data_IF_383712084724
#
_entry.id   IF_383712084724
#
_cell.length_a   1.000
_cell.length_b   1.000
_cell.length_c   1.000
_cell.angle_alpha   90.00
_cell.angle_beta   90.00
_cell.angle_gamma   90.00
#
_symmetry.space_group_name_H-M   'P 1'
#
loop_
_entity.id
_entity.type
_entity.pdbx_description
1 polymer ?
#
# COMPACT_ATOMS: atom_id res chain seq x y z
N UNK A 1 3.95 7.56 17.58
CA UNK A 1 4.14 7.65 16.67
C UNK A 1 3.58 6.81 15.87
N UNK A 2 2.55 6.88 14.59
CA UNK A 2 1.84 6.22 14.09
C UNK A 2 2.39 4.93 13.83
N UNK A 3 1.80 3.53 13.75
CA UNK A 3 2.33 2.41 13.12
C UNK A 3 3.17 2.40 11.79
N UNK A 4 1.81 3.04 11.09
CA UNK A 4 2.30 2.84 9.24
C UNK A 4 2.45 4.19 9.19
N UNK A 5 3.59 4.51 8.46
CA UNK A 5 3.76 5.64 7.44
C UNK A 5 3.80 5.71 6.20
N UNK A 6 2.98 6.81 5.62
CA UNK A 6 3.50 7.10 4.45
C UNK A 6 4.52 7.65 3.97
N UNK A 7 5.60 7.08 2.50
CA UNK A 7 7.01 7.79 2.34
C UNK A 7 7.10 8.47 0.98
N UNK A 8 6.54 7.32 0.04
CA UNK A 8 5.92 8.14 -1.14
C UNK A 8 5.10 7.36 -1.93
N UNK A 9 4.73 8.32 -2.54
CA UNK A 9 3.48 7.38 -3.99
C UNK A 9 4.26 6.73 -5.15
N UNK A 10 4.52 6.45 -5.80
CA UNK A 10 5.35 6.40 -7.26
C UNK A 10 4.88 6.22 -8.31
N UNK A 11 4.94 5.39 -9.60
CA UNK A 11 4.05 5.01 -10.35
C UNK A 11 3.05 3.43 -10.38
N UNK A 12 4.02 2.85 -10.33
CA UNK A 12 3.34 1.32 -9.83
C UNK A 12 4.27 0.80 -8.42
N UNK A 13 4.35 1.74 -7.45
CA UNK A 13 3.83 1.26 -5.90
C UNK A 13 4.01 2.26 -5.29
N UNK A 14 3.76 2.04 -4.19
CA UNK A 14 3.89 2.94 -2.97
C UNK A 14 4.62 2.60 -1.76
N UNK A 15 5.34 3.03 -0.98
CA UNK A 15 6.79 2.71 -0.22
C UNK A 15 5.90 3.39 1.15
N UNK A 16 6.07 2.61 1.88
CA UNK A 16 5.57 3.20 3.49
C UNK A 16 6.42 2.13 4.74
N UNK A 17 6.95 2.89 5.56
CA UNK A 17 7.37 2.50 6.49
C UNK A 17 6.27 2.20 7.50
N UNK A 18 6.65 1.06 8.06
CA UNK A 18 6.29 0.13 9.05
C UNK A 18 6.86 0.04 10.62
N UNK A 19 6.52 0.85 11.41
CA UNK A 19 7.33 1.34 12.51
C UNK A 19 7.09 0.15 13.72
N UNK A 20 6.44 -1.15 13.57
CA UNK A 20 5.91 -1.98 14.40
C UNK A 20 7.48 -3.06 14.08
N UNK A 21 7.48 -3.01 12.85
CA UNK A 21 9.16 -3.99 12.51
C UNK A 21 9.89 -3.06 11.88
N UNK A 22 9.84 -1.91 12.18
CA UNK A 22 11.08 -0.95 11.68
C UNK A 22 11.85 -1.36 10.70
N UNK A 23 10.88 -1.56 9.94
CA UNK A 23 10.98 -1.64 8.00
C UNK A 23 10.01 -0.94 6.91
N UNK A 24 10.85 -1.06 5.71
CA UNK A 24 10.21 -0.39 4.50
C UNK A 24 9.58 -1.67 4.11
N UNK A 25 7.87 -1.03 3.88
CA UNK A 25 6.73 -1.93 3.14
C UNK A 25 7.09 -1.18 1.31
N UNK A 26 6.99 -2.32 0.49
CA UNK A 26 6.96 -1.74 -0.89
C UNK A 26 5.95 -2.40 -1.44
N UNK A 27 4.62 -1.44 -1.84
CA UNK A 27 3.64 -1.86 -2.42
C UNK A 27 3.18 -2.01 -3.43
N UNK A 28 3.64 -2.93 -4.18
CA UNK A 28 3.66 -2.96 -5.52
C UNK A 28 2.17 -3.15 -6.29
N UNK A 29 2.27 -2.63 -7.39
CA UNK A 29 0.75 -2.25 -8.34
C UNK A 29 0.88 -3.35 -9.03
N UNK A 30 -0.23 -4.04 -9.42
CA UNK A 30 0.18 -5.41 -10.08
C UNK A 30 -1.60 -5.43 -10.24
N UNK A 31 -1.43 -5.91 -11.75
CA UNK A 31 -2.35 -6.41 -12.60
C UNK A 31 -4.46 -6.01 -11.85
N UNK A 32 -4.26 -4.61 -11.45
CA UNK A 32 -5.42 -4.47 -10.46
C UNK A 32 -5.91 -4.87 -9.16
N UNK A 33 -4.10 -5.55 -8.63
CA UNK A 33 -4.06 -6.21 -7.57
C UNK A 33 -2.85 -5.23 -6.83
N UNK A 34 -3.00 -5.27 -5.57
CA UNK A 34 -1.87 -4.70 -4.04
C UNK A 34 -1.30 -5.96 -3.91
N UNK A 35 0.05 -5.96 -4.04
CA UNK A 35 1.31 -6.89 -3.43
C UNK A 35 2.05 -5.50 -2.29
N UNK A 36 2.21 -6.62 -1.22
CA UNK A 36 2.87 -6.26 0.07
C UNK A 36 4.64 -7.17 -0.19
N UNK A 37 5.44 -6.61 -0.52
CA UNK A 37 6.39 -7.01 -0.59
C UNK A 37 7.44 -7.58 0.63
N UNK A 38 7.01 -6.66 1.98
CA UNK A 38 7.74 -6.92 2.90
C UNK A 38 6.71 -7.96 3.62
N UNK A 39 5.31 -8.54 3.88
CA UNK A 39 4.52 -8.88 4.43
C UNK A 39 4.49 -10.59 3.29
N UNK A 40 4.61 -10.01 2.01
CA UNK A 40 4.41 -11.12 0.85
C UNK A 40 3.13 -11.39 0.81
N UNK A 41 2.46 -11.29 0.95
CA UNK A 41 0.86 -11.29 0.45
C UNK A 41 0.00 -10.01 -0.01
N UNK A 42 -1.46 -10.61 -0.76
CA UNK A 42 -2.10 -9.33 -1.14
C UNK A 42 -2.97 -9.08 -0.75
N UNK A 43 -3.11 -9.40 1.03
CA UNK A 43 -3.87 -9.08 2.06
C UNK A 43 -3.66 -8.46 3.32
N UNK A 44 -2.57 -7.50 3.62
CA UNK A 44 -2.23 -7.57 5.16
C UNK A 44 -2.34 -5.48 5.18
N UNK A 45 -2.01 -5.59 6.67
CA UNK A 45 -1.68 -4.51 7.27
C UNK A 45 -1.99 -3.57 6.44
N UNK A 46 -0.26 -3.56 6.07
CA UNK A 46 0.23 -2.26 4.94
C UNK A 46 -0.63 -2.07 3.78
N UNK A 47 -1.13 -2.67 2.97
CA UNK A 47 -2.32 -2.61 2.40
C UNK A 47 -3.46 -2.08 2.33
N UNK A 48 -3.94 -2.79 3.46
CA UNK A 48 -5.25 -2.23 4.31
C UNK A 48 -4.77 -0.12 4.60
N UNK A 49 -3.59 -0.09 5.35
CA UNK A 49 -3.40 1.21 5.54
C UNK A 49 -2.86 1.85 3.72
N UNK A 50 -2.74 1.50 3.16
CA UNK A 50 -2.55 2.14 1.52
C UNK A 50 -4.09 2.47 1.17
N UNK A 51 -4.89 1.82 1.30
CA UNK A 51 -6.34 1.66 0.50
C UNK A 51 -7.07 3.03 1.63
N UNK A 52 -6.49 2.91 3.14
CA UNK A 52 -7.31 4.29 3.79
C UNK A 52 -6.82 5.48 3.65
N UNK A 53 -5.43 5.78 2.97
CA UNK A 53 -5.45 7.04 2.17
C UNK A 53 -5.89 7.04 1.18
N UNK A 54 -6.83 8.98 1.22
CA UNK A 54 -7.76 8.97 0.22
C UNK A 54 -7.19 9.15 -0.90
N UNK A 55 -5.82 9.92 -0.88
CA UNK A 55 -5.35 10.13 -1.81
C UNK A 55 -4.69 8.87 -3.08
N UNK A 56 -4.13 7.80 -2.40
CA UNK A 56 -4.13 6.97 -2.74
C UNK A 56 -5.47 5.95 -3.43
N UNK A 57 -6.24 6.10 -2.45
CA UNK A 57 -7.62 5.31 -3.39
C UNK A 57 -8.16 6.80 -4.00
N UNK A 58 -7.92 7.42 -4.29
CA UNK A 58 -8.21 8.08 -5.31
C UNK A 58 -7.57 7.53 -6.76
N UNK A 59 -6.73 7.59 -6.55
CA UNK A 59 -5.38 7.35 -7.81
C UNK A 59 -5.93 6.49 -8.26
N UNK A 60 -5.84 5.12 -7.27
CA UNK A 60 -5.82 3.82 -7.20
C UNK A 60 -7.08 2.84 -8.20
N UNK A 61 -8.32 3.81 -7.67
CA UNK A 61 -9.70 3.55 -8.58
C UNK A 61 -10.14 3.94 -9.83
N UNK A 62 -9.12 5.44 -10.07
CA UNK A 62 -8.81 5.90 -11.80
C UNK A 62 -7.95 4.92 -12.37
N UNK A 63 -7.04 4.36 -11.87
CA UNK A 63 -6.73 2.93 -12.72
C UNK A 63 -6.90 1.87 -12.93
N UNK A 64 -8.65 1.53 -12.11
CA UNK A 64 -9.35 0.43 -12.12
C UNK A 64 -9.06 -0.32 -11.25
N UNK A 65 -8.26 0.25 -10.07
CA UNK A 65 -7.79 -0.83 -9.01
C UNK A 65 -8.70 -1.32 -8.06
N UNK A 66 -9.22 -2.07 -7.64
CA UNK A 66 -10.20 -2.17 -6.42
C UNK A 66 -9.72 -2.92 -5.00
N UNK A 67 -10.86 -2.54 -4.01
CA UNK A 67 -10.42 -2.78 -2.81
C UNK A 67 -10.91 -4.01 -2.78
N UNK A 68 -10.76 -5.13 -2.18
CA UNK A 68 -11.23 -6.46 -2.10
C UNK A 68 -11.64 -6.88 -0.47
N UNK A 69 -12.25 -6.12 -0.52
CA UNK A 69 -13.39 -6.40 1.16
C UNK A 69 -14.77 -6.64 1.12
#
# INVERSE_FOLDING_TARGET
>A
APKLELISIEEDRVIIKNNIQNRIAEIVLQRGELYCELCEVKDCHCIGYVWSIPEIYEKLNSKGFRNNK
#
